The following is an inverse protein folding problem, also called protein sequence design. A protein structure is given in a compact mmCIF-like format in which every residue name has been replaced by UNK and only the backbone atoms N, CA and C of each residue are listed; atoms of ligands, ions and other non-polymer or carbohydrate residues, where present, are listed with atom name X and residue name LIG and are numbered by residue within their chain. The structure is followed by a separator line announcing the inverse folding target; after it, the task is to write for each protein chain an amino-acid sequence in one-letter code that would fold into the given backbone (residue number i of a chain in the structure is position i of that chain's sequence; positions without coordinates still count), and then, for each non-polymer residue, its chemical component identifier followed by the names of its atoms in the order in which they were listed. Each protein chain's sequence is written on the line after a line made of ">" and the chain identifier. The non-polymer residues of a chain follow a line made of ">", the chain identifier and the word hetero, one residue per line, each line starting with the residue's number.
data_IF_997437391819
#
_entry.id   IF_997437391819
#
_cell.length_a   1.000
_cell.length_b   1.000
_cell.length_c   1.000
_cell.angle_alpha   90.00
_cell.angle_beta   90.00
_cell.angle_gamma   90.00
#
_symmetry.space_group_name_H-M   'P 1'
#
loop_
_entity.id
_entity.type
_entity.pdbx_description
1 polymer ?
#
# COMPACT_ATOMS: atom_id res chain seq x y z
N UNK A 1 -32.08 4.06 0.89
CA UNK A 1 -31.79 3.48 0.86
C UNK A 1 -30.73 2.31 1.40
N UNK A 2 -31.43 1.01 1.89
CA UNK A 2 -30.16 0.38 2.77
C UNK A 2 -28.98 0.11 1.80
N UNK A 3 -27.91 0.32 2.25
CA UNK A 3 -26.01 0.07 1.84
C UNK A 3 -26.30 -1.14 2.45
N UNK A 4 -26.64 -2.28 3.19
CA UNK A 4 -26.04 -3.33 4.22
C UNK A 4 -26.49 -4.76 3.25
N UNK A 5 -26.39 -4.90 1.93
CA UNK A 5 -26.78 -5.95 1.08
C UNK A 5 -25.29 -7.10 0.67
N UNK A 6 -24.54 -5.98 0.68
CA UNK A 6 -23.31 -6.31 -0.03
C UNK A 6 -22.60 -7.22 1.50
N UNK A 7 -22.61 -8.75 1.60
CA UNK A 7 -21.58 -9.32 2.35
C UNK A 7 -20.30 -9.22 2.10
N UNK A 8 -19.91 -8.86 2.70
CA UNK A 8 -18.31 -8.46 2.80
C UNK A 8 -17.36 -10.35 3.32
N UNK A 9 -16.90 -10.77 2.38
CA UNK A 9 -16.61 -12.30 2.33
C UNK A 9 -15.07 -12.13 3.87
N UNK A 10 -15.17 -12.93 4.65
CA UNK A 10 -13.94 -12.74 5.88
C UNK A 10 -12.60 -12.97 5.39
N UNK A 11 -11.98 -13.31 4.10
CA UNK A 11 -10.82 -13.06 3.66
C UNK A 11 -10.46 -11.61 3.27
N UNK A 12 -11.34 -10.97 2.80
CA UNK A 12 -11.34 -9.13 2.38
C UNK A 12 -11.28 -8.30 3.56
N UNK A 13 -12.35 -9.01 4.82
CA UNK A 13 -12.36 -8.53 5.88
C UNK A 13 -11.00 -8.67 6.40
N UNK A 14 -9.86 -9.95 6.62
CA UNK A 14 -9.00 -10.26 7.21
C UNK A 14 -7.88 -9.21 6.32
N UNK A 15 -8.00 -9.18 5.09
CA UNK A 15 -7.14 -8.23 4.29
C UNK A 15 -7.41 -6.76 4.76
N UNK A 16 -8.72 -5.98 4.40
CA UNK A 16 -9.04 -4.81 5.37
C UNK A 16 -8.41 -4.34 6.79
N UNK A 17 -8.42 -5.54 7.73
CA UNK A 17 -7.55 -5.27 9.23
C UNK A 17 -6.47 -5.14 9.34
N UNK A 18 -5.50 -4.96 7.89
CA UNK A 18 -3.65 -4.98 8.22
C UNK A 18 -3.78 -3.52 8.55
N UNK A 19 -4.40 -2.94 7.65
CA UNK A 19 -4.69 -0.99 8.08
C UNK A 19 -3.65 -0.31 7.48
N UNK A 20 -3.40 1.27 7.42
CA UNK A 20 -2.58 1.92 6.34
C UNK A 20 -0.95 1.45 6.22
N UNK A 21 -0.65 1.43 7.38
CA UNK A 21 0.81 0.83 7.94
C UNK A 21 1.50 -0.55 7.66
N UNK A 22 0.88 -1.23 6.73
CA UNK A 22 1.12 -3.09 6.34
C UNK A 22 1.30 -2.38 4.88
N UNK A 23 2.48 -2.81 4.85
CA UNK A 23 3.22 -3.03 3.44
C UNK A 23 3.01 -4.72 2.82
N UNK A 24 2.45 -4.19 2.31
CA UNK A 24 2.31 -5.59 1.00
C UNK A 24 4.14 -5.79 0.13
N UNK A 25 4.00 -7.03 -0.58
CA UNK A 25 4.89 -7.20 -1.13
C UNK A 25 4.17 -6.58 -2.49
N UNK A 26 4.95 -5.88 -3.02
CA UNK A 26 4.76 -4.88 -4.17
C UNK A 26 5.11 -5.50 -5.59
N UNK A 27 3.90 -5.32 -6.74
CA UNK A 27 3.86 -5.83 -7.64
C UNK A 27 3.98 -4.94 -8.75
N UNK A 28 4.30 -3.68 -8.54
CA UNK A 28 4.40 -2.50 -9.45
C UNK A 28 5.53 -1.54 -9.02
N UNK A 29 6.97 -1.81 -9.20
CA UNK A 29 8.16 -1.38 -8.82
C UNK A 29 8.18 0.16 -9.12
N UNK A 30 7.31 0.96 -10.81
CA UNK A 30 7.75 2.04 -11.52
C UNK A 30 6.75 3.12 -10.22
N UNK A 31 5.15 2.30 -9.63
CA UNK A 31 4.87 3.51 -8.97
C UNK A 31 5.02 3.45 -7.41
N UNK A 32 5.68 2.22 -6.97
CA UNK A 32 6.62 2.17 -5.66
C UNK A 32 7.70 3.37 -5.62
N UNK A 33 8.51 3.47 -6.58
CA UNK A 33 9.48 4.31 -7.03
C UNK A 33 9.13 5.62 -7.35
N UNK A 34 7.74 6.30 -7.48
CA UNK A 34 7.21 6.90 -8.08
C UNK A 34 6.48 7.62 -7.13
N UNK A 35 5.62 7.33 -6.15
CA UNK A 35 5.60 7.89 -4.83
C UNK A 35 6.42 7.68 -3.93
N UNK A 36 7.65 6.76 -3.68
CA UNK A 36 8.30 7.42 -2.75
C UNK A 36 9.19 8.89 -3.13
N UNK A 37 9.16 8.92 -4.55
CA UNK A 37 10.17 10.16 -4.77
C UNK A 37 8.82 11.31 -3.98
N UNK A 38 8.09 11.13 -4.81
CA UNK A 38 6.90 12.49 -4.41
C UNK A 38 7.10 12.30 -3.08
N UNK A 39 6.77 11.45 -2.34
CA UNK A 39 6.94 11.31 -0.80
C UNK A 39 8.23 11.81 0.12
N UNK A 40 9.26 11.80 -0.30
CA UNK A 40 10.53 12.52 0.06
C UNK A 40 10.42 13.82 -0.72
N UNK A 41 10.47 14.38 -1.64
CA UNK A 41 10.19 15.53 -2.34
C UNK A 41 9.09 16.32 -1.40
N UNK A 42 8.30 16.31 -1.41
CA UNK A 42 6.56 17.06 -0.92
C UNK A 42 7.74 17.32 0.34
N UNK A 43 8.69 16.14 1.51
CA UNK A 43 8.47 16.46 3.25
C UNK A 43 10.31 17.35 3.00
N UNK A 44 10.46 17.36 1.90
CA UNK A 44 12.28 17.85 1.97
C UNK A 44 12.05 19.50 2.04
N UNK A 45 10.57 19.94 1.11
CA UNK A 45 10.21 21.42 1.16
C UNK A 45 10.12 21.71 2.20
N UNK A 46 9.88 21.00 3.58
CA UNK A 46 9.40 21.63 4.86
C UNK A 46 10.38 22.15 5.46
N UNK A 47 11.95 21.13 5.16
CA UNK A 47 13.35 21.37 5.80
C UNK A 47 13.72 22.44 5.57
N UNK A 48 14.77 22.55 6.14
CA UNK A 48 15.61 23.86 5.78
C UNK A 48 16.15 23.34 4.80
N UNK A 49 16.73 24.21 3.50
CA UNK A 49 17.89 23.90 2.32
C UNK A 49 18.88 23.19 2.57
N UNK A 50 20.16 23.30 4.06
CA UNK A 50 21.13 22.61 4.13
C UNK A 50 20.78 21.25 4.48
N UNK A 51 19.91 20.91 4.81
CA UNK A 51 19.21 19.64 4.79
C UNK A 51 19.15 18.18 4.12
N UNK A 52 18.49 19.59 2.87
CA UNK A 52 17.39 18.86 1.63
C UNK A 52 18.98 18.07 0.55
N UNK A 53 19.56 18.91 0.57
CA UNK A 53 21.00 17.96 -0.32
C UNK A 53 21.40 16.81 0.30
N UNK A 54 21.78 16.63 1.38
CA UNK A 54 22.49 15.16 2.28
C UNK A 54 21.07 14.22 2.27
N UNK A 55 19.92 14.54 2.47
CA UNK A 55 18.75 13.74 2.51
C UNK A 55 18.46 12.92 1.16
N UNK A 56 18.33 14.02 0.13
CA UNK A 56 18.22 13.88 -1.43
C UNK A 56 19.18 12.69 -1.86
N UNK A 57 20.89 12.93 -1.45
CA UNK A 57 21.48 12.20 -2.40
C UNK A 57 21.13 10.75 -1.33
N UNK A 58 21.44 10.51 -0.08
CA UNK A 58 20.87 9.38 0.56
C UNK A 58 19.66 9.04 -0.44
N UNK A 59 18.73 9.44 -0.58
CA UNK A 59 17.40 8.84 -1.40
C UNK A 59 18.09 7.99 -2.47
N UNK A 60 18.25 8.50 -2.94
CA UNK A 60 18.98 8.65 -4.83
C UNK A 60 19.59 7.01 -4.40
N UNK A 61 20.39 6.60 -3.53
CA UNK A 61 20.79 5.67 -3.17
C UNK A 61 19.72 4.09 -2.79
N UNK A 62 19.01 4.67 -2.18
CA UNK A 62 17.57 3.64 -2.06
C UNK A 62 17.26 3.85 -2.85
N UNK A 63 16.50 4.39 -3.69
CA UNK A 63 15.95 4.51 -5.07
C UNK A 63 16.44 3.74 -6.54
N UNK A 64 17.69 3.35 -6.29
CA UNK A 64 18.79 2.39 -7.36
C UNK A 64 18.73 1.23 -6.50
N UNK A 65 18.72 1.02 -5.67
CA UNK A 65 18.32 -0.76 -5.04
C UNK A 65 16.96 -1.05 -5.37
N UNK A 66 16.17 -0.14 -4.74
CA UNK A 66 14.82 -0.95 -5.14
C UNK A 66 14.29 -1.82 -6.24
N UNK A 67 14.84 -1.61 -7.69
CA UNK A 67 14.39 -2.30 -8.52
C UNK A 67 15.14 -4.25 -8.54
N UNK A 68 16.31 -4.25 -7.87
CA UNK A 68 16.95 -5.29 -7.21
C UNK A 68 16.31 -5.47 -6.36
N UNK A 69 15.38 -6.22 -5.43
CA UNK A 69 15.13 -5.90 -4.66
C UNK A 69 13.64 -6.89 -5.21
N UNK A 70 13.62 -7.98 -4.62
CA UNK A 70 12.57 -9.06 -4.73
C UNK A 70 12.13 -9.19 -3.19
N UNK A 71 10.79 -9.60 -2.91
CA UNK A 71 10.25 -10.24 -2.33
C UNK A 71 10.58 -11.33 -2.42
N UNK A 72 10.80 -12.26 -0.77
CA UNK A 72 10.66 -13.91 -1.20
C UNK A 72 9.74 -14.41 -1.84
N UNK A 73 10.07 -15.45 -2.59
CA UNK A 73 8.77 -16.24 -3.10
C UNK A 73 8.64 -17.02 -1.80
N UNK A 74 7.22 -16.98 -0.75
CA UNK A 74 6.90 -17.62 0.09
C UNK A 74 5.32 -17.75 0.59
N UNK A 75 4.77 -18.53 0.79
CA UNK A 75 3.64 -18.93 1.00
C UNK A 75 2.92 -18.08 1.47
N UNK A 76 3.41 -17.26 2.30
CA UNK A 76 2.52 -15.86 2.94
C UNK A 76 2.93 -14.72 2.17
N UNK A 77 4.20 -14.61 1.37
CA UNK A 77 3.67 -13.64 0.22
C UNK A 77 2.83 -13.60 -1.12
N UNK A 78 2.80 -14.60 -1.21
CA UNK A 78 1.86 -15.29 -2.44
C UNK A 78 0.13 -15.21 -1.71
N UNK A 79 0.09 -15.40 -0.57
CA UNK A 79 -0.58 -15.73 -0.21
C UNK A 79 -1.85 -14.39 0.04
N UNK A 80 -0.44 -13.42 0.57
CA UNK A 80 -1.16 -11.75 0.73
C UNK A 80 -1.11 -11.06 -1.18
N UNK A 81 -0.49 -11.80 -1.67
CA UNK A 81 -0.33 -11.07 -3.71
C UNK A 81 -2.08 -11.13 -3.24
N UNK A 82 -2.45 -12.46 -3.77
CA UNK A 82 -3.57 -13.63 -3.53
C UNK A 82 -4.67 -12.47 -3.25
N UNK A 83 -4.76 -12.26 -1.61
CA UNK A 83 -5.88 -11.30 -0.94
C UNK A 83 -6.16 -9.99 -1.24
N UNK A 84 -4.61 -9.54 -1.87
CA UNK A 84 -4.88 -7.81 -2.36
C UNK A 84 -5.64 -7.73 -3.66
N UNK A 85 -5.34 -8.65 -4.90
CA UNK A 85 -5.72 -8.96 -6.05
C UNK A 85 -7.53 -9.34 -5.36
N UNK A 86 -7.65 -10.13 -4.96
CA UNK A 86 -9.27 -10.51 -4.41
C UNK A 86 -9.86 -9.43 -3.71
N UNK A 87 -9.42 -8.48 -3.03
CA UNK A 87 -9.63 -7.22 -2.23
C UNK A 87 -10.12 -6.42 -3.31
N UNK A 88 -9.11 -5.85 -4.21
CA UNK A 88 -9.02 -5.19 -5.13
C UNK A 88 -10.17 -4.95 -6.40
N UNK A 89 -10.60 -6.65 -6.90
CA UNK A 89 -11.33 -6.77 -7.68
C UNK A 89 -12.86 -6.89 -7.49
N UNK A 90 -12.97 -7.17 -6.18
CA UNK A 90 -13.91 -7.14 -5.13
C UNK A 90 -14.84 -5.92 -4.77
N UNK A 91 -13.76 -4.54 -4.40
CA UNK A 91 -14.11 -3.04 -4.30
C UNK A 91 -14.60 -2.50 -5.62
N UNK A 92 -13.57 -3.22 -6.92
CA UNK A 92 -13.69 -2.99 -7.90
C UNK A 92 -15.27 -3.09 -8.53
N UNK A 93 -16.04 -4.45 -8.52
CA UNK A 93 -17.21 -4.64 -8.41
C UNK A 93 -18.03 -4.16 -7.95
N UNK A 94 -18.20 -3.62 -6.90
CA UNK A 94 -18.70 -3.27 -5.47
C UNK A 94 -18.80 -1.23 -5.94
N UNK A 95 -18.55 -0.95 -6.49
CA UNK A 95 -18.22 0.87 -6.66
C UNK A 95 -19.35 1.14 -5.57
N UNK A 96 -19.99 1.02 -5.40
CA UNK A 96 -21.20 1.79 -4.27
C UNK A 96 -20.88 1.40 -3.01
N UNK A 97 -20.31 0.43 -2.10
CA UNK A 97 -19.68 0.10 -1.19
C UNK A 97 -18.85 1.37 -0.61
N UNK A 98 -19.05 1.79 0.36
CA UNK A 98 -18.16 2.36 1.37
C UNK A 98 -17.20 1.99 2.47
N UNK A 99 -16.21 1.64 2.72
CA UNK A 99 -15.60 1.02 3.07
C UNK A 99 -15.44 2.15 4.74
N UNK A 100 -15.44 1.82 6.27
CA UNK A 100 -15.67 2.32 7.31
C UNK A 100 -14.43 1.86 7.99
N UNK A 101 -14.20 2.10 9.14
CA UNK A 101 -12.98 1.68 10.23
C UNK A 101 -13.76 0.77 10.80
N UNK A 102 -15.37 0.71 10.97
CA UNK A 102 -15.71 -0.27 11.65
C UNK A 102 -15.65 -1.67 10.54
N UNK A 103 -15.75 -1.73 9.42
CA UNK A 103 -15.84 -2.82 8.42
C UNK A 103 -14.45 -3.57 8.80
N UNK A 104 -13.51 -2.81 9.67
CA UNK A 104 -11.87 -3.51 9.61
C UNK A 104 -11.95 -4.26 10.15
N UNK A 105 -13.03 -4.48 11.39
CA UNK A 105 -12.90 -5.72 12.16
C UNK A 105 -11.29 -5.29 13.61
N UNK A 106 -11.80 -5.31 14.85
CA UNK A 106 -10.88 -4.84 15.78
C UNK A 106 -10.24 -3.94 15.36
N UNK A 107 -10.42 -2.85 15.08
CA UNK A 107 -9.82 -1.41 16.13
C UNK A 107 -11.11 -1.14 16.89
#
# INVERSE_FOLDING_TARGET
>A
VNLSKVNIPTEIQCFLQLGENFSLPHINILNLIMEFIKHIECNLRKLSPELRIPIRDNSKSIIKNIPSYSYPRNLQNDWLTRLYSTTKNFLFMNKDLILTRADKGNV
#
